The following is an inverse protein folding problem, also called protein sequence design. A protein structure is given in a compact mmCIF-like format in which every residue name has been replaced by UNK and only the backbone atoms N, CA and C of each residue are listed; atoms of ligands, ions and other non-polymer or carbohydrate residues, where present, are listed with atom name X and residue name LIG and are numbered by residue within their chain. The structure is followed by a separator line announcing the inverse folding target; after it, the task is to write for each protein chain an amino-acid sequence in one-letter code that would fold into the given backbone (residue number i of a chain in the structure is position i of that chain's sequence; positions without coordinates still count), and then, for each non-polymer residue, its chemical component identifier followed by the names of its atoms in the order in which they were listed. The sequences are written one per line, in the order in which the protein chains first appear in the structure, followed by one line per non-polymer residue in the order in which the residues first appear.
data_IF_820951004641
#
_entry.id   IF_820951004641
#
_cell.length_a   1.000
_cell.length_b   1.000
_cell.length_c   1.000
_cell.angle_alpha   90.00
_cell.angle_beta   90.00
_cell.angle_gamma   90.00
#
_symmetry.space_group_name_H-M   'P 1'
#
loop_
_entity.id
_entity.type
_entity.pdbx_description
1 polymer ?
#
# COMPACT_ATOMS: atom_id res chain seq x y z
N UNK A 1 11.56 22.50 -12.90
CA UNK A 1 11.05 21.11 -13.57
C UNK A 1 10.11 20.59 -12.46
N UNK A 2 8.76 19.82 -12.28
CA UNK A 2 8.18 19.63 -11.57
C UNK A 2 8.24 17.92 -11.77
N UNK A 3 8.76 17.11 -10.71
CA UNK A 3 8.78 15.69 -10.88
C UNK A 3 7.32 15.41 -9.95
N UNK A 4 6.20 16.14 -9.64
CA UNK A 4 5.34 15.53 -9.37
C UNK A 4 4.24 15.37 -10.11
N UNK A 5 3.76 14.07 -9.78
CA UNK A 5 2.80 13.28 -10.58
C UNK A 5 1.33 13.86 -10.81
N UNK A 6 0.78 13.75 -11.80
CA UNK A 6 -0.62 14.27 -12.25
C UNK A 6 -1.73 13.12 -11.51
N UNK A 7 -1.66 11.93 -11.72
CA UNK A 7 -2.78 10.89 -11.42
C UNK A 7 -2.76 10.30 -9.59
N UNK A 8 -0.90 10.03 -9.72
CA UNK A 8 -0.68 9.28 -8.08
C UNK A 8 -0.73 10.52 -6.94
N UNK A 9 -1.10 10.12 -6.47
CA UNK A 9 -1.36 11.00 -4.75
C UNK A 9 -0.37 11.09 -4.48
N UNK A 10 0.21 12.78 -4.45
CA UNK A 10 1.34 13.01 -3.51
C UNK A 10 1.25 14.58 -2.75
N UNK A 11 1.44 14.85 -1.98
CA UNK A 11 0.91 15.75 -0.53
C UNK A 11 1.36 17.18 -1.25
N UNK A 12 0.23 17.89 -1.46
CA UNK A 12 0.67 19.64 -1.96
C UNK A 12 2.27 20.13 -1.19
N UNK A 13 2.59 19.53 0.14
CA UNK A 13 3.58 20.01 0.74
C UNK A 13 3.95 19.05 1.99
N UNK A 14 5.25 18.81 2.28
CA UNK A 14 5.44 17.94 3.51
C UNK A 14 5.77 16.84 3.14
N UNK A 15 5.83 15.50 3.97
CA UNK A 15 5.84 14.30 3.56
C UNK A 15 4.54 13.45 3.64
N UNK A 16 4.59 12.67 2.75
CA UNK A 16 3.77 11.78 2.88
C UNK A 16 4.03 9.93 3.04
N UNK A 17 3.35 9.41 4.05
CA UNK A 17 4.05 8.18 3.53
C UNK A 17 2.58 7.50 3.64
N UNK A 18 2.09 6.20 4.28
CA UNK A 18 0.97 5.02 4.65
C UNK A 18 -0.34 6.12 4.23
N UNK A 19 -0.81 4.83 3.40
CA UNK A 19 -2.25 5.46 3.12
C UNK A 19 -3.59 5.10 4.24
N UNK A 20 -4.09 5.70 4.76
CA UNK A 20 -5.19 5.41 5.63
C UNK A 20 -6.44 5.51 5.51
N UNK A 21 -7.44 5.12 6.12
CA UNK A 21 -8.86 5.47 6.59
C UNK A 21 -9.58 5.84 5.02
N UNK A 22 -9.22 4.71 3.99
CA UNK A 22 -9.75 4.06 2.62
C UNK A 22 -11.19 4.24 2.80
N UNK A 23 -12.08 4.82 2.13
CA UNK A 23 -13.46 4.23 2.16
C UNK A 23 -14.22 5.17 0.93
N UNK A 24 -15.73 4.20 0.61
CA UNK A 24 -15.88 5.02 -0.81
C UNK A 24 -17.52 5.73 -0.52
N UNK A 25 -17.54 6.82 -1.20
CA UNK A 25 -18.98 7.78 -0.59
C UNK A 25 -19.44 7.96 -2.25
N UNK A 26 -20.68 7.16 -2.50
CA UNK A 26 -21.03 7.33 -4.01
C UNK A 26 -20.14 6.88 -4.79
N UNK A 27 -19.82 7.73 -5.64
CA UNK A 27 -18.48 7.38 -6.92
C UNK A 27 -17.23 8.21 -6.19
N UNK A 28 -17.09 8.25 -5.31
CA UNK A 28 -16.12 8.85 -4.83
C UNK A 28 -15.15 8.42 -3.64
N UNK A 29 -14.16 7.62 -3.86
CA UNK A 29 -13.10 7.14 -3.29
C UNK A 29 -12.27 8.48 -2.47
N UNK A 30 -12.10 8.37 -1.00
CA UNK A 30 -11.47 8.71 0.24
C UNK A 30 -10.26 8.42 0.45
N UNK A 31 -9.32 9.02 0.58
CA UNK A 31 -7.74 8.76 1.17
C UNK A 31 -7.44 9.72 2.08
N UNK A 32 -7.38 8.62 3.16
CA UNK A 32 -5.99 9.15 4.16
C UNK A 32 -5.14 9.17 4.33
N UNK A 33 -3.97 9.69 4.85
CA UNK A 33 -2.68 9.42 4.61
C UNK A 33 -1.42 10.08 5.40
N UNK A 34 -0.74 9.55 6.17
CA UNK A 34 0.27 10.07 7.27
C UNK A 34 1.25 11.12 6.63
N UNK A 35 0.64 12.61 7.05
CA UNK A 35 0.86 13.52 6.89
C UNK A 35 2.00 14.22 7.62
N UNK A 36 3.25 15.01 7.37
CA UNK A 36 4.05 15.74 8.00
C UNK A 36 4.40 16.93 7.25
N UNK A 37 3.56 17.78 7.79
CA UNK A 37 3.06 19.26 6.66
C UNK A 37 4.36 19.97 6.62
N UNK A 38 5.19 19.89 7.59
CA UNK A 38 6.18 20.61 8.22
C UNK A 38 7.76 20.13 7.59
N UNK A 39 7.74 18.88 7.68
CA UNK A 39 8.57 18.22 7.18
C UNK A 39 9.35 19.36 5.46
N UNK A 40 10.36 19.46 5.52
CA UNK A 40 11.72 19.08 6.35
C UNK A 40 12.47 20.04 7.35
N UNK A 41 11.37 21.12 7.60
CA UNK A 41 11.76 22.15 8.33
C UNK A 41 11.73 22.08 10.07
N UNK A 42 10.94 21.12 10.31
CA UNK A 42 10.31 21.67 11.76
C UNK A 42 10.69 20.17 12.27
N UNK A 43 10.48 19.93 13.70
CA UNK A 43 10.31 18.78 14.44
C UNK A 43 9.11 17.94 13.81
N UNK A 44 8.90 16.57 13.61
CA UNK A 44 8.52 15.71 12.93
C UNK A 44 7.16 15.63 13.61
N UNK A 45 5.87 16.10 12.94
CA UNK A 45 4.76 16.02 13.56
C UNK A 45 3.75 15.34 12.52
N UNK A 46 3.66 13.87 12.77
CA UNK A 46 2.61 13.23 12.13
C UNK A 46 1.26 13.02 11.71
N UNK A 47 0.36 13.70 11.37
CA UNK A 47 -1.12 13.40 11.49
C UNK A 47 -1.66 13.11 10.50
N UNK A 48 -2.76 12.91 9.76
CA UNK A 48 -3.35 13.00 8.43
C UNK A 48 -3.91 13.78 7.75
N UNK A 49 -3.28 13.45 6.61
CA UNK A 49 -3.77 14.36 4.94
C UNK A 49 -5.15 13.90 4.94
N UNK A 50 -6.02 14.43 4.07
CA UNK A 50 -6.83 13.56 3.36
C UNK A 50 -7.12 14.24 1.76
N UNK A 51 -7.50 13.80 0.71
CA UNK A 51 -7.67 13.80 -0.55
C UNK A 51 -8.83 12.27 -1.18
N UNK A 52 -9.46 13.36 -2.11
CA UNK A 52 -10.44 12.37 -2.71
C UNK A 52 -10.47 12.34 -4.07
N UNK A 53 -11.07 11.45 -4.98
CA UNK A 53 -10.84 11.13 -6.65
C UNK A 53 -12.54 10.17 -6.95
N UNK A 54 -12.47 10.56 -7.99
CA UNK A 54 -13.39 9.92 -8.91
C UNK A 54 -12.94 8.43 -8.51
N UNK A 55 -14.11 7.04 -7.89
CA UNK A 55 -13.91 5.87 -8.30
C UNK A 55 -13.56 4.94 -9.25
N UNK A 56 -14.30 5.52 -10.13
CA UNK A 56 -14.37 4.93 -11.72
C UNK A 56 -13.03 5.89 -13.16
N UNK A 57 -12.74 6.75 -12.32
CA UNK A 57 -12.02 7.82 -13.75
C UNK A 57 -11.16 8.59 -13.22
N UNK A 58 -10.00 8.56 -13.97
CA UNK A 58 -8.44 8.96 -13.65
C UNK A 58 -8.80 10.43 -14.07
N UNK A 59 -8.73 11.28 -12.24
CA UNK A 59 -8.81 12.70 -12.18
C UNK A 59 -7.45 13.01 -11.62
N UNK A 60 -7.16 13.97 -11.70
CA UNK A 60 -6.40 14.72 -10.76
C UNK A 60 -6.85 15.07 -8.93
N UNK A 61 -6.40 14.11 -7.78
CA UNK A 61 -6.85 14.27 -6.78
C UNK A 61 -7.24 15.69 -5.75
N UNK A 62 -8.30 15.61 -5.25
CA UNK A 62 -8.78 16.98 -4.89
C UNK A 62 -8.32 16.59 -3.61
N UNK A 63 -7.26 17.63 -2.93
CA UNK A 63 -6.75 17.68 -1.17
C UNK A 63 -7.51 18.81 -0.65
N UNK A 64 -7.97 18.08 0.38
CA UNK A 64 -8.78 18.65 1.53
C UNK A 64 -7.88 19.06 2.71
N UNK A 65 -8.10 19.74 3.66
CA UNK A 65 -7.62 20.34 5.08
C UNK A 65 -7.12 19.07 5.63
N UNK A 66 -5.97 18.71 6.60
CA UNK A 66 -5.57 17.54 7.45
C UNK A 66 -6.67 17.47 8.11
N UNK A 67 -6.72 16.31 8.14
CA UNK A 67 -8.04 15.38 9.26
C UNK A 67 -8.01 15.13 10.53
N UNK A 68 -6.41 14.97 10.54
CA UNK A 68 -6.10 14.19 12.07
C UNK A 68 -4.68 14.73 12.22
N UNK A 69 -4.33 15.76 13.63
CA UNK A 69 -3.38 16.21 14.11
C UNK A 69 -2.84 15.61 15.42
N UNK A 70 -1.78 15.55 15.84
CA UNK A 70 -1.14 14.58 17.18
C UNK A 70 -1.76 16.02 18.15
N UNK A 71 -2.66 16.31 18.46
CA UNK A 71 -3.22 17.49 19.91
C UNK A 71 -3.98 16.45 20.79
N UNK A 72 -3.97 15.50 20.97
CA UNK A 72 -4.57 14.72 22.40
C UNK A 72 -3.52 14.12 22.87
N UNK A 73 -3.67 14.34 24.52
CA UNK A 73 -3.02 13.58 25.18
C UNK A 73 -2.13 12.43 25.34
N UNK A 74 -3.01 11.47 24.18
CA UNK A 74 -2.70 9.63 23.83
C UNK A 74 -1.84 9.85 22.71
N UNK A 75 -1.69 11.10 21.52
CA UNK A 75 -1.19 10.82 20.30
C UNK A 75 -0.18 11.71 20.13
N UNK A 76 0.08 12.30 21.57
CA UNK A 76 0.86 13.52 21.33
C UNK A 76 2.58 13.66 20.95
N UNK A 77 2.77 12.36 20.60
CA UNK A 77 4.33 11.90 19.78
C UNK A 77 3.44 11.33 18.30
N UNK A 78 2.28 11.19 17.85
CA UNK A 78 1.83 11.29 16.38
C UNK A 78 0.37 10.58 16.55
N UNK A 79 -0.26 10.74 14.98
CA UNK A 79 -1.16 9.94 15.10
C UNK A 79 -0.65 8.91 13.73
N UNK A 80 -0.63 7.70 13.93
CA UNK A 80 -0.27 6.56 13.35
C UNK A 80 -1.70 5.84 12.42
N UNK A 81 -0.79 5.25 11.74
CA UNK A 81 -1.64 4.67 10.99
C UNK A 81 -3.10 3.87 11.23
N UNK A 82 -3.98 3.87 10.18
CA UNK A 82 -4.95 2.87 10.85
C UNK A 82 -6.00 3.09 9.95
N UNK A 83 -7.60 2.18 9.71
CA UNK A 83 -8.68 2.14 8.86
C UNK A 83 -9.65 3.20 8.92
N UNK A 84 -10.48 2.90 8.20
CA UNK A 84 -11.99 3.32 7.98
C UNK A 84 -12.93 1.84 8.59
N UNK A 85 -13.89 2.54 8.56
CA UNK A 85 -15.10 2.11 9.42
C UNK A 85 -16.45 2.39 8.97
N UNK A 86 -17.30 2.33 7.91
CA UNK A 86 -18.44 2.94 7.25
C UNK A 86 -19.82 1.73 7.96
N UNK A 87 -20.39 2.58 9.00
CA UNK A 87 -22.09 2.06 9.59
C UNK A 87 -23.06 2.66 9.26
N UNK A 88 -23.60 2.62 8.45
CA UNK A 88 -25.00 2.98 7.48
C UNK A 88 -24.18 4.49 7.10
N UNK A 89 -24.46 5.73 7.74
CA UNK A 89 -24.47 6.88 7.10
C UNK A 89 -22.99 7.61 7.88
N UNK A 90 -22.45 6.80 8.95
CA UNK A 90 -21.70 7.27 9.98
C UNK A 90 -20.05 6.64 9.21
N UNK A 91 -19.24 7.56 9.02
CA UNK A 91 -17.65 7.07 8.69
C UNK A 91 -17.08 7.50 10.16
N UNK A 92 -16.16 6.93 10.12
CA UNK A 92 -15.71 6.37 11.45
C UNK A 92 -14.08 5.92 11.14
N UNK A 93 -13.14 6.80 11.59
CA UNK A 93 -11.35 6.67 11.32
C UNK A 93 -11.27 6.37 12.21
N UNK A 94 -10.07 5.05 12.08
CA UNK A 94 -9.41 4.30 13.31
C UNK A 94 -7.80 4.67 13.25
N UNK A 95 -7.32 5.01 14.34
CA UNK A 95 -6.15 5.01 14.05
C UNK A 95 -5.37 4.82 15.67
N UNK A 96 -3.81 4.69 15.69
CA UNK A 96 -3.11 4.29 16.63
C UNK A 96 -2.76 6.08 17.10
N UNK A 97 -2.86 5.73 18.49
CA UNK A 97 -2.25 6.88 19.28
C UNK A 97 -0.48 6.76 19.80
N UNK A 98 0.32 7.17 18.97
CA UNK A 98 1.37 6.97 19.76
C UNK A 98 2.04 8.12 20.92
N UNK A 99 1.97 7.57 21.92
CA UNK A 99 2.07 8.60 23.53
C UNK A 99 3.84 7.88 23.77
N UNK A 100 4.69 8.88 23.99
CA UNK A 100 5.94 8.21 24.86
C UNK A 100 6.52 8.64 25.53
N UNK A 101 6.26 8.07 27.06
CA UNK A 101 6.93 8.72 28.36
C UNK A 101 7.92 7.42 28.75
N UNK A 102 9.02 8.12 29.29
CA UNK A 102 9.83 7.90 29.97
C UNK A 102 10.67 6.57 29.32
N UNK A 103 10.89 7.16 27.99
CA UNK A 103 11.32 5.91 26.81
C UNK A 103 10.06 5.00 26.36
N UNK A 104 9.17 4.49 27.05
CA UNK A 104 8.43 3.34 27.18
C UNK A 104 7.51 4.21 25.76
N UNK A 105 6.60 3.74 24.90
CA UNK A 105 5.91 3.60 24.18
C UNK A 105 4.49 3.19 24.45
N UNK A 106 3.28 3.80 24.72
CA UNK A 106 2.15 3.32 24.79
C UNK A 106 1.63 3.86 23.63
N UNK A 107 0.79 2.39 22.97
CA UNK A 107 -0.18 2.80 21.89
C UNK A 107 -1.25 2.79 22.11
N UNK A 108 -2.36 3.63 22.07
CA UNK A 108 -3.67 3.42 22.15
C UNK A 108 -4.35 3.42 20.57
N UNK A 109 -5.17 2.80 20.47
CA UNK A 109 -6.36 2.82 19.40
C UNK A 109 -7.32 3.44 19.50
N UNK A 110 -7.57 4.40 18.72
CA UNK A 110 -8.44 5.69 18.89
C UNK A 110 -9.60 5.41 17.40
N UNK A 111 -10.88 6.41 17.97
CA UNK A 111 -11.60 6.67 16.88
C UNK A 111 -11.81 8.22 16.77
N UNK A 112 -12.48 8.68 15.60
CA UNK A 112 -12.58 10.00 15.14
C UNK A 112 -13.69 10.02 14.66
N UNK A 113 -15.28 10.34 14.67
CA UNK A 113 -15.95 10.51 13.42
C UNK A 113 -15.83 11.73 12.22
N UNK A 114 -16.20 10.94 11.51
CA UNK A 114 -15.78 11.41 10.26
C UNK A 114 -17.51 12.92 9.58
N UNK A 115 -17.51 13.69 9.38
CA UNK A 115 -18.62 14.43 9.58
C UNK A 115 -18.65 14.84 8.02
N UNK A 116 -19.68 14.63 7.01
CA UNK A 116 -19.46 14.98 5.32
C UNK A 116 -18.49 15.48 4.68
N UNK A 117 -17.21 14.19 4.96
CA UNK A 117 -16.28 14.00 3.91
C UNK A 117 -15.99 14.46 2.44
N UNK A 118 -17.18 14.61 2.31
CA UNK A 118 -17.37 14.82 0.77
C UNK A 118 -17.69 16.44 0.20
N UNK A 119 -18.00 17.37 1.48
CA UNK A 119 -18.16 18.48 1.80
C UNK A 119 -17.41 19.21 1.28
N UNK A 120 -17.64 20.77 0.84
CA UNK A 120 -16.20 21.59 0.27
C UNK A 120 -15.20 21.82 0.82
N UNK A 121 -15.34 21.71 2.19
CA UNK A 121 -14.60 21.73 2.81
C UNK A 121 -13.65 20.47 3.91
N UNK A 122 -14.07 19.20 3.40
CA UNK A 122 -13.28 17.77 3.13
C UNK A 122 -13.48 17.07 4.68
N UNK A 123 -14.64 17.67 5.21
CA UNK A 123 -15.46 17.01 6.38
C UNK A 123 -14.84 18.07 7.64
N UNK A 124 -15.58 17.16 8.68
CA UNK A 124 -15.19 17.82 10.29
C UNK A 124 -14.88 16.69 10.76
N UNK A 125 -13.79 16.67 11.66
CA UNK A 125 -13.25 15.09 12.44
C UNK A 125 -13.23 15.71 13.62
N UNK A 126 -14.60 14.46 14.41
CA UNK A 126 -14.73 14.76 15.54
C UNK A 126 -14.09 13.74 16.49
N UNK A 127 -13.04 13.97 17.54
CA UNK A 127 -12.27 12.82 18.76
C UNK A 127 -13.61 12.44 19.22
N UNK A 128 -13.87 10.93 19.86
CA UNK A 128 -14.84 10.15 20.28
C UNK A 128 -14.51 10.21 21.28
N UNK A 129 -15.52 10.79 22.57
CA UNK A 129 -15.36 10.87 23.78
C UNK A 129 -14.87 9.56 24.47
N UNK A 130 -15.14 8.60 24.09
CA UNK A 130 -14.64 7.29 24.45
C UNK A 130 -13.40 6.76 24.22
N UNK A 131 -12.97 7.47 24.14
CA UNK A 131 -10.82 7.34 23.29
C UNK A 131 -10.21 7.79 24.35
N UNK A 132 -9.25 6.70 24.72
CA UNK A 132 -8.93 5.58 23.70
C UNK A 132 -9.84 4.38 23.93
N UNK A 133 -10.26 3.60 23.22
CA UNK A 133 -10.58 2.46 22.95
C UNK A 133 -10.08 1.26 23.56
N UNK A 134 -8.87 1.35 22.99
CA UNK A 134 -7.67 0.18 23.79
C UNK A 134 -6.60 1.01 24.34
N UNK A 135 -6.44 1.14 25.50
CA UNK A 135 -5.25 2.55 25.90
C UNK A 135 -4.27 2.12 26.04
N UNK A 136 -3.89 1.08 25.84
CA UNK A 136 -2.33 0.69 25.54
C UNK A 136 -2.56 -1.00 24.96
N UNK A 137 -0.94 -1.59 24.96
CA UNK A 137 -0.76 -3.15 24.95
C UNK A 137 -1.60 -4.09 25.26
N UNK A 138 -1.95 -5.45 24.73
CA UNK A 138 -2.22 -6.23 25.70
C UNK A 138 -0.70 -6.75 26.26
N UNK A 139 -0.96 -7.62 27.72
CA UNK A 139 0.07 -8.52 27.94
C UNK A 139 0.78 -9.54 27.00
N UNK A 140 2.18 -9.39 27.21
CA UNK A 140 2.79 -10.36 26.42
C UNK A 140 3.30 -9.66 24.72
N UNK A 141 2.68 -7.96 24.52
CA UNK A 141 3.16 -7.54 23.66
C UNK A 141 4.31 -6.08 23.90
N UNK A 142 5.18 -6.06 23.05
CA UNK A 142 5.67 -4.53 23.35
C UNK A 142 4.85 -3.19 22.80
N UNK A 143 5.25 -2.20 22.97
CA UNK A 143 4.92 -0.94 22.21
C UNK A 143 4.96 -0.86 20.98
N UNK A 144 5.46 -1.72 20.23
CA UNK A 144 4.72 -2.07 18.95
C UNK A 144 3.83 -2.66 18.43
N UNK A 145 2.58 -1.87 18.49
CA UNK A 145 1.51 -2.87 18.51
C UNK A 145 0.59 -1.50 17.88
N UNK A 146 0.00 -1.47 16.55
CA UNK A 146 -0.40 -0.33 15.85
C UNK A 146 -1.24 -1.13 14.50
N UNK A 147 -1.88 0.49 13.84
CA UNK A 147 -2.60 -0.31 12.20
C UNK A 147 -3.31 -0.80 12.54
N UNK A 148 -4.35 -0.68 13.03
CA UNK A 148 -6.19 -0.99 13.21
C UNK A 148 -6.59 -0.93 11.60
N UNK A 149 -7.01 -2.24 11.34
CA UNK A 149 -7.91 -2.16 10.15
C UNK A 149 -9.14 -2.76 10.76
N UNK A 150 -10.35 -2.44 10.05
CA UNK A 150 -11.86 -2.50 10.73
C UNK A 150 -12.66 -2.80 9.48
N UNK A 151 -12.92 -4.44 9.51
CA UNK A 151 -13.73 -4.81 8.86
C UNK A 151 -15.32 -5.19 9.18
N UNK A 152 -16.25 -4.82 8.64
CA UNK A 152 -17.61 -5.80 9.12
C UNK A 152 -18.02 -7.39 8.65
N UNK A 153 -18.20 -7.66 9.93
CA UNK A 153 -18.72 -9.19 9.41
C UNK A 153 -19.80 -9.19 10.22
N UNK A 154 -20.51 -10.38 9.99
CA UNK A 154 -22.03 -11.02 9.92
C UNK A 154 -22.71 -10.20 11.27
N UNK A 155 -21.78 -10.51 12.19
CA UNK A 155 -22.10 -10.43 13.70
C UNK A 155 -21.62 -9.00 14.56
N UNK A 156 -21.33 -8.13 13.34
CA UNK A 156 -20.18 -6.96 14.51
C UNK A 156 -18.94 -6.35 13.61
N UNK A 157 -17.74 -6.07 14.02
CA UNK A 157 -16.72 -5.41 13.35
C UNK A 157 -15.40 -6.52 13.92
N UNK A 158 -14.44 -6.83 13.39
CA UNK A 158 -13.11 -7.06 13.15
C UNK A 158 -11.71 -5.87 13.40
N UNK A 159 -11.31 -5.79 14.03
CA UNK A 159 -9.89 -5.31 14.35
C UNK A 159 -8.88 -6.25 13.80
N UNK A 160 -8.27 -5.84 13.00
CA UNK A 160 -6.46 -6.43 12.78
C UNK A 160 -5.86 -5.73 13.32
N UNK A 161 -4.85 -5.93 14.15
CA UNK A 161 -3.64 -4.70 14.88
C UNK A 161 -2.26 -5.32 14.47
N UNK A 162 -1.43 -4.61 13.88
CA UNK A 162 -0.08 -5.06 13.77
C UNK A 162 0.43 -5.65 15.55
N UNK A 163 1.17 -6.25 15.76
CA UNK A 163 2.30 -6.24 16.76
C UNK A 163 3.25 -6.80 16.77
N UNK A 164 3.87 -6.94 17.85
CA UNK A 164 5.27 -7.46 18.40
C UNK A 164 5.54 -8.38 19.55
N UNK A 165 5.63 -9.40 19.51
CA UNK A 165 5.54 -10.14 21.13
C UNK A 165 6.63 -9.78 22.00
N UNK A 166 7.10 -9.82 23.22
CA UNK A 166 8.06 -10.03 24.19
C UNK A 166 9.16 -10.61 23.80
N UNK A 167 8.81 -11.43 22.53
CA UNK A 167 9.85 -12.16 21.92
C UNK A 167 10.57 -11.78 20.79
N UNK A 168 9.93 -10.66 20.54
CA UNK A 168 10.85 -9.64 19.33
C UNK A 168 10.25 -10.46 18.00
N UNK A 169 8.82 -10.60 18.04
CA UNK A 169 8.38 -11.45 16.78
C UNK A 169 7.11 -10.88 15.81
N UNK A 170 6.80 -10.96 15.05
CA UNK A 170 5.86 -9.96 14.62
C UNK A 170 4.57 -10.83 14.73
N UNK A 171 3.61 -10.53 14.81
CA UNK A 171 2.13 -10.97 14.21
C UNK A 171 1.06 -10.06 13.79
N UNK A 172 -0.09 -10.70 14.11
CA UNK A 172 -1.54 -9.95 14.05
C UNK A 172 -2.25 -9.94 15.20
N UNK A 173 -3.44 -9.29 15.66
CA UNK A 173 -3.86 -9.53 17.12
C UNK A 173 -5.18 -9.16 16.44
N UNK A 174 -6.30 -9.88 16.89
CA UNK A 174 -7.78 -9.71 16.72
C UNK A 174 -8.55 -9.04 18.08
N UNK A 175 -9.07 -8.41 17.76
CA UNK A 175 -10.28 -8.02 18.51
C UNK A 175 -11.58 -7.94 17.89
N UNK A 176 -12.62 -8.28 18.61
CA UNK A 176 -14.14 -7.95 18.30
C UNK A 176 -14.96 -7.05 18.91
N UNK A 177 -15.80 -6.25 18.16
CA UNK A 177 -16.42 -5.25 19.09
C UNK A 177 -18.00 -5.17 17.88
N UNK A 178 -19.46 -5.35 19.17
CA UNK A 178 -21.02 -4.83 18.24
C UNK A 178 -21.01 -3.53 17.73
N UNK A 179 -20.39 -2.82 18.31
CA UNK A 179 -21.22 -1.90 18.27
C UNK A 179 -19.74 -0.47 17.82
N UNK A 180 -18.62 -0.88 17.65
CA UNK A 180 -17.50 -0.16 17.62
C UNK A 180 -16.47 0.48 18.38
N UNK A 181 -16.92 0.46 19.89
CA UNK A 181 -16.65 1.23 20.90
C UNK A 181 -16.08 0.00 21.63
N UNK A 182 -17.20 -0.99 22.23
CA UNK A 182 -16.24 -1.81 22.88
C UNK A 182 -15.81 -2.99 22.24
N UNK A 183 -14.34 -3.25 22.27
CA UNK A 183 -13.37 -4.14 21.72
C UNK A 183 -13.21 -5.13 22.73
N UNK A 184 -12.87 -6.31 22.47
CA UNK A 184 -13.13 -7.50 22.82
C UNK A 184 -11.36 -8.28 22.47
N UNK A 185 -10.65 -8.83 22.98
CA UNK A 185 -9.70 -9.43 22.47
C UNK A 185 -9.87 -10.51 22.59
N UNK A 186 -9.34 -11.31 21.26
CA UNK A 186 -10.02 -12.15 21.01
C UNK A 186 -8.00 -13.50 21.07
N UNK A 187 -7.14 -12.58 20.69
CA UNK A 187 -5.50 -13.06 20.92
C UNK A 187 -4.57 -12.81 19.61
N UNK A 188 -3.47 -13.46 19.68
CA UNK A 188 -2.77 -13.74 18.15
C UNK A 188 -3.47 -14.45 17.36
N UNK A 189 -3.37 -14.19 16.06
CA UNK A 189 -3.62 -15.59 15.10
C UNK A 189 -2.65 -16.36 15.18
N UNK A 190 -2.92 -17.36 15.00
CA UNK A 190 -1.75 -18.94 15.12
C UNK A 190 -2.71 -18.91 13.33
N UNK A 191 -1.37 -19.76 13.05
CA UNK A 191 -0.90 -20.24 11.68
C UNK A 191 -1.47 -21.47 11.83
N UNK A 192 -1.85 -22.06 11.24
CA UNK A 192 -2.07 -23.33 10.62
C UNK A 192 -1.18 -23.85 9.08
N UNK A 193 -0.14 -23.99 8.80
CA UNK A 193 0.31 -24.30 7.69
C UNK A 193 0.28 -26.04 7.13
N UNK A 194 -0.27 -26.64 7.74
CA UNK A 194 -0.53 -28.23 7.21
C UNK A 194 -1.66 -28.25 6.28
N UNK A 195 -0.22 -29.05 4.80
CA UNK A 195 -0.59 -29.03 3.26
C UNK A 195 -1.01 -27.72 2.72
N UNK A 196 -0.17 -26.40 3.20
CA UNK A 196 -0.28 -25.38 2.63
C UNK A 196 0.83 -25.49 1.04
N UNK A 197 0.26 -24.84 0.43
CA UNK A 197 0.77 -24.77 -1.06
C UNK A 197 2.11 -23.85 -0.75
N UNK A 198 3.29 -23.80 -1.72
CA UNK A 198 3.98 -22.87 -1.78
C UNK A 198 3.00 -21.42 -2.22
N UNK A 199 3.95 -20.05 -1.89
CA UNK A 199 3.40 -19.19 -2.53
C UNK A 199 4.20 -18.65 -3.41
N UNK A 200 4.45 -17.62 -3.91
CA UNK A 200 5.82 -16.83 -4.90
C UNK A 200 7.10 -16.54 -4.25
N UNK A 201 6.78 -16.62 -3.21
CA UNK A 201 8.11 -15.96 -2.32
C UNK A 201 8.71 -17.35 -1.66
N UNK A 202 9.82 -17.25 -1.05
CA UNK A 202 10.42 -18.76 -0.79
C UNK A 202 9.72 -19.26 0.52
N UNK A 203 8.89 -18.35 1.82
CA UNK A 203 8.76 -19.02 2.88
C UNK A 203 7.37 -19.27 2.45
N UNK A 204 7.06 -20.00 3.57
CA UNK A 204 5.60 -20.52 3.63
C UNK A 204 4.76 -19.59 4.75
N UNK A 205 5.65 -19.39 5.80
CA UNK A 205 5.42 -18.36 6.49
C UNK A 205 6.51 -17.12 7.18
N UNK A 206 6.57 -15.94 6.70
CA UNK A 206 7.78 -14.83 6.89
C UNK A 206 8.48 -14.96 8.41
N UNK A 207 9.23 -14.47 8.32
CA UNK A 207 9.87 -14.13 9.88
C UNK A 207 8.95 -12.80 10.13
N UNK A 208 10.33 -12.05 10.40
CA UNK A 208 10.56 -10.27 11.17
C UNK A 208 9.81 -9.95 12.56
N UNK A 209 10.60 -9.29 12.34
CA UNK A 209 10.17 -8.72 14.08
C UNK A 209 8.78 -8.06 14.35
N UNK A 210 8.42 -7.45 13.32
CA UNK A 210 7.12 -6.73 13.53
C UNK A 210 6.62 -6.86 12.04
N UNK A 211 4.81 -6.99 12.41
CA UNK A 211 3.97 -6.77 11.34
C UNK A 211 3.33 -5.58 11.19
N UNK A 212 3.32 -5.04 10.27
CA UNK A 212 2.97 -3.44 10.07
C UNK A 212 1.67 -3.35 9.30
N UNK A 213 0.86 -2.70 9.24
CA UNK A 213 -0.37 -2.47 7.99
C UNK A 213 -1.35 -3.82 8.28
N UNK A 214 -1.47 -4.29 8.73
CA UNK A 214 -2.36 -5.77 8.26
C UNK A 214 -3.68 -4.93 7.82
N UNK A 215 -3.99 -5.90 6.75
CA UNK A 215 -5.43 -6.38 6.13
C UNK A 215 -5.45 -7.31 6.49
N UNK A 216 -7.09 -7.79 7.11
CA UNK A 216 -7.52 -9.64 6.83
C UNK A 216 -8.79 -8.81 6.15
N UNK A 217 -9.28 -9.48 5.08
CA UNK A 217 -9.87 -9.38 3.96
C UNK A 217 -10.77 -10.44 3.63
N UNK A 218 -12.30 -10.52 3.00
CA UNK A 218 -12.26 -11.64 2.18
C UNK A 218 -12.42 -10.68 0.67
N UNK A 219 -11.97 -12.24 -0.41
CA UNK A 219 -12.09 -12.14 -2.02
C UNK A 219 -12.25 -13.60 -1.94
N UNK A 220 -13.13 -13.75 -3.54
CA UNK A 220 -13.94 -14.39 -3.83
C UNK A 220 -12.66 -14.93 -5.17
N UNK A 221 -11.91 -15.98 -5.00
CA UNK A 221 -11.30 -16.26 -5.94
C UNK A 221 -11.73 -16.74 -7.09
N UNK A 222 -11.22 -16.50 -8.39
CA UNK A 222 -12.30 -16.33 -9.72
C UNK A 222 -11.99 -17.56 -10.43
N UNK A 223 -10.98 -18.76 -9.44
CA UNK A 223 -10.82 -20.48 -10.44
C UNK A 223 -11.90 -20.82 -9.55
N UNK A 224 -12.25 -20.82 -8.37
CA UNK A 224 -13.17 -22.06 -7.59
C UNK A 224 -14.13 -21.17 -7.53
N UNK A 225 -14.39 -19.83 -7.38
CA UNK A 225 -15.64 -19.38 -7.18
C UNK A 225 -15.77 -19.07 -5.40
N UNK A 226 -14.70 -19.62 -4.70
CA UNK A 226 -14.70 -19.72 -3.30
C UNK A 226 -14.47 -18.43 -2.80
N UNK A 227 -14.83 -17.85 -1.08
CA UNK A 227 -14.43 -16.66 -0.69
C UNK A 227 -13.00 -17.72 0.25
N UNK A 228 -12.18 -16.81 -0.01
CA UNK A 228 -11.00 -16.82 0.72
C UNK A 228 -10.44 -15.45 1.70
N UNK A 229 -10.01 -15.64 2.97
CA UNK A 229 -9.11 -14.52 3.62
C UNK A 229 -8.17 -14.08 2.90
N UNK A 230 -7.58 -12.89 2.93
CA UNK A 230 -6.21 -12.56 2.86
C UNK A 230 -6.12 -12.05 3.27
N UNK A 231 -4.60 -12.54 4.34
CA UNK A 231 -3.53 -11.67 4.93
C UNK A 231 -2.56 -10.87 4.58
N UNK A 232 -3.08 -9.99 4.38
CA UNK A 232 -1.74 -8.74 3.69
C UNK A 232 -1.40 -8.03 4.51
N UNK A 233 0.39 -8.08 4.89
CA UNK A 233 0.96 -7.52 5.93
C UNK A 233 1.98 -6.83 5.83
N UNK A 234 2.82 -6.03 6.75
CA UNK A 234 4.45 -5.82 5.98
C UNK A 234 5.43 -6.04 6.83
N UNK A 235 5.95 -7.64 6.99
CA UNK A 235 6.65 -8.26 8.35
C UNK A 235 8.36 -7.24 7.92
N UNK A 236 8.70 -6.37 9.12
CA UNK A 236 10.12 -5.85 8.84
C UNK A 236 11.40 -6.50 9.20
N UNK A 237 12.40 -6.11 8.40
CA UNK A 237 13.33 -7.24 9.00
C UNK A 237 13.82 -8.17 8.35
N UNK A 238 13.13 -8.76 6.92
CA UNK A 238 13.46 -9.62 6.25
C UNK A 238 14.76 -9.02 5.52
N UNK A 239 15.78 -10.55 5.36
CA UNK A 239 17.08 -10.03 4.12
C UNK A 239 16.78 -10.57 3.04
N UNK A 240 16.98 -9.86 1.61
CA UNK A 240 17.28 -10.26 0.85
C UNK A 240 17.37 -11.57 0.38
N UNK A 241 17.10 -12.22 0.00
CA UNK A 241 17.49 -13.39 -0.39
C UNK A 241 17.62 -13.56 -2.16
N UNK A 242 18.40 -14.73 -3.16
CA UNK A 242 18.08 -14.77 -4.00
C UNK A 242 18.11 -16.48 -4.61
N UNK A 243 16.94 -16.65 -5.29
CA UNK A 243 16.28 -18.10 -4.84
C UNK A 243 16.28 -18.18 -6.72
N UNK A 244 17.20 -19.47 -7.10
CA UNK A 244 17.20 -19.51 -8.58
C UNK A 244 17.04 -18.62 -9.48
N UNK A 245 17.91 -17.56 -9.30
CA UNK A 245 18.45 -16.38 -9.98
C UNK A 245 17.20 -15.40 -9.78
N UNK A 246 16.73 -15.34 -8.76
CA UNK A 246 15.24 -14.91 -8.83
C UNK A 246 15.40 -13.72 -7.76
N UNK A 247 15.08 -12.96 -7.19
CA UNK A 247 15.40 -11.77 -6.44
C UNK A 247 14.14 -11.71 -5.57
N UNK A 248 14.06 -12.20 -4.34
CA UNK A 248 12.90 -11.87 -2.94
C UNK A 248 13.45 -10.88 -1.69
N UNK A 249 12.60 -10.32 -1.46
CA UNK A 249 12.67 -9.27 -0.21
C UNK A 249 13.54 -8.29 -0.54
N UNK A 250 13.82 -7.48 -1.82
CA UNK A 250 15.00 -6.90 -2.26
C UNK A 250 14.57 -5.62 -1.38
N UNK A 251 13.50 -5.18 -1.41
CA UNK A 251 13.18 -3.98 -0.14
C UNK A 251 13.53 -3.48 1.25
N UNK A 252 13.88 -2.85 1.32
CA UNK A 252 14.48 -2.49 2.80
C UNK A 252 13.31 -2.94 4.04
N UNK A 253 12.27 -2.73 3.42
CA UNK A 253 10.93 -3.93 4.04
C UNK A 253 9.74 -3.76 3.24
N UNK A 254 9.59 -4.93 3.72
CA UNK A 254 8.80 -5.79 2.65
C UNK A 254 7.11 -5.89 3.02
N UNK A 255 6.62 -6.28 1.91
CA UNK A 255 5.13 -6.35 2.14
C UNK A 255 4.73 -7.45 0.77
N UNK A 256 3.78 -8.18 2.14
CA UNK A 256 3.23 -9.37 0.99
C UNK A 256 2.01 -10.07 1.33
N UNK A 257 1.33 -10.96 1.42
CA UNK A 257 0.44 -11.86 1.90
C UNK A 257 0.06 -13.26 2.07
N UNK A 258 -0.40 -13.89 2.46
CA UNK A 258 -1.17 -15.28 2.83
C UNK A 258 -2.48 -15.58 2.35
N UNK A 259 -2.97 -16.36 1.55
CA UNK A 259 -4.00 -17.11 1.30
C UNK A 259 -4.57 -18.16 2.04
N UNK A 260 -6.10 -17.98 2.90
CA UNK A 260 -6.44 -19.46 3.46
C UNK A 260 -7.61 -19.04 4.02
N UNK A 261 -8.16 -19.74 5.53
CA UNK A 261 -9.66 -19.43 5.97
C UNK A 261 -9.01 -19.10 7.06
N UNK A 262 -9.93 -17.98 7.65
CA UNK A 262 -10.22 -17.77 9.28
C UNK A 262 -11.21 -18.78 9.79
N UNK A 263 -10.65 -19.13 11.06
CA UNK A 263 -11.63 -19.86 12.26
C UNK A 263 -11.14 -19.47 13.25
N UNK A 264 -12.16 -18.54 14.05
CA UNK A 264 -11.88 -18.23 15.12
C UNK A 264 -10.47 -17.32 15.17
N UNK A 265 -9.26 -17.14 15.77
CA UNK A 265 -8.30 -16.21 15.66
C UNK A 265 -6.94 -17.80 14.82
N UNK A 266 -7.80 -18.58 14.21
CA UNK A 266 -7.25 -19.71 13.53
C UNK A 266 -6.63 -19.71 12.01
N UNK A 267 -5.70 -18.95 11.47
CA UNK A 267 -5.51 -18.81 10.19
C UNK A 267 -5.73 -19.95 9.52
N UNK A 268 -6.17 -20.45 8.87
CA UNK A 268 -5.28 -21.96 8.25
C UNK A 268 -4.54 -21.30 6.69
N UNK A 269 -3.86 -21.55 6.71
CA UNK A 269 -2.88 -21.11 5.22
C UNK A 269 -2.93 -22.23 4.00
N UNK A 270 -3.57 -21.61 3.12
CA UNK A 270 -3.68 -22.70 1.90
C UNK A 270 -2.51 -22.13 0.71
N UNK A 271 -2.39 -21.01 0.38
CA UNK A 271 -0.97 -20.28 -0.25
C UNK A 271 -0.20 -19.89 0.95
N UNK A 272 1.09 -20.19 0.39
CA UNK A 272 2.14 -19.73 1.50
C UNK A 272 2.74 -18.10 1.08
N UNK A 273 3.33 -17.26 1.77
CA UNK A 273 3.81 -15.83 1.38
C UNK A 273 3.97 -15.18 -0.18
N UNK A 274 3.67 -14.47 -0.08
CA UNK A 274 3.53 -13.94 -1.63
C UNK A 274 4.28 -12.30 -1.41
N UNK A 275 5.03 -11.69 -1.98
CA UNK A 275 5.28 -10.42 -2.19
C UNK A 275 4.10 -9.45 -2.56
N UNK A 276 3.55 -8.81 -2.04
CA UNK A 276 3.24 -7.96 -2.64
C UNK A 276 2.92 -6.75 -4.09
N UNK A 277 4.52 -6.25 -3.90
CA UNK A 277 5.07 -5.33 -5.20
C UNK A 277 6.40 -6.07 -4.76
N UNK A 278 7.10 -5.64 -6.36
CA UNK A 278 8.19 -6.22 -6.27
C UNK A 278 9.40 -5.11 -7.21
N UNK A 279 8.97 -3.81 -7.22
CA UNK A 279 9.54 -3.10 -7.07
C UNK A 279 10.58 -2.24 -6.34
N UNK A 280 11.19 -1.00 -6.59
CA UNK A 280 12.37 -0.61 -5.49
C UNK A 280 11.70 0.25 -4.01
N UNK A 281 10.52 0.47 -4.16
CA UNK A 281 9.85 1.20 -3.29
C UNK A 281 8.22 0.88 -3.41
N UNK A 282 7.78 0.29 -2.42
CA UNK A 282 6.52 0.25 -2.04
C UNK A 282 6.24 -0.16 -0.47
N UNK A 283 5.51 0.25 0.11
CA UNK A 283 5.41 0.09 1.46
C UNK A 283 3.77 0.18 2.12
N UNK A 284 2.94 -0.51 3.01
CA UNK A 284 2.16 -0.02 4.09
C UNK A 284 0.82 -0.03 3.08
N UNK A 285 0.37 -0.93 2.04
CA UNK A 285 -0.59 -0.88 1.61
C UNK A 285 -1.77 -1.09 2.75
N UNK A 286 -2.76 -0.42 2.19
CA UNK A 286 -4.19 -0.27 2.56
C UNK A 286 -5.33 -0.74 1.46
N UNK A 287 -6.41 -1.60 2.07
CA UNK A 287 -7.41 -2.51 1.16
C UNK A 287 -8.76 -2.29 1.73
N UNK A 288 -9.28 -2.11 1.13
CA UNK A 288 -11.53 -2.17 0.87
C UNK A 288 -11.82 -2.80 0.24
N UNK A 289 -12.80 -3.89 0.86
CA UNK A 289 -13.81 -4.58 -0.28
C UNK A 289 -14.47 -4.12 -0.60
N UNK A 290 -14.92 -4.17 -1.93
CA UNK A 290 -15.74 -3.73 -2.70
C UNK A 290 -17.04 -3.79 -2.85
N UNK A 291 -17.43 -5.32 -2.30
CA UNK A 291 -18.53 -5.73 -2.16
C UNK A 291 -19.03 -6.98 -3.06
N UNK A 292 -17.94 -7.06 -4.38
CA UNK A 292 -18.26 -7.62 -5.13
C UNK A 292 -17.09 -8.78 -5.68
N UNK A 293 -16.18 -9.05 -4.37
CA UNK A 293 -15.46 -10.01 -3.98
C UNK A 293 -14.18 -9.95 -4.69
N UNK A 294 -13.90 -8.49 -4.98
CA UNK A 294 -12.48 -7.91 -5.28
C UNK A 294 -12.09 -7.06 -3.84
N UNK A 295 -11.16 -6.29 -4.12
CA UNK A 295 -10.73 -4.71 -3.25
C UNK A 295 -9.85 -4.00 -3.86
N UNK A 296 -10.32 -2.43 -3.55
CA UNK A 296 -9.24 -1.38 -4.01
C UNK A 296 -8.25 -1.57 -2.70
N UNK A 297 -7.07 -1.18 -3.55
CA UNK A 297 -5.98 -0.78 -2.59
C UNK A 297 -4.87 0.44 -2.94
N UNK A 298 -4.23 0.94 -2.29
CA UNK A 298 -3.31 1.65 -2.16
C UNK A 298 -1.93 1.46 -1.63
N UNK A 299 -0.93 1.90 -1.96
CA UNK A 299 0.17 1.63 -1.44
C UNK A 299 0.85 2.86 -1.39
N UNK A 300 1.86 3.53 -0.57
CA UNK A 300 3.21 4.01 -0.01
C UNK A 300 4.06 3.54 -1.01
N UNK A 301 4.07 4.26 -2.43
CA UNK A 301 5.81 5.02 -3.15
C UNK A 301 6.55 5.17 -2.19
N UNK A 302 7.23 4.54 -1.46
CA UNK A 302 8.40 5.00 -0.76
C UNK A 302 8.84 3.95 0.42
N UNK A 303 9.77 4.30 1.26
CA UNK A 303 10.34 3.09 2.42
C UNK A 303 10.73 4.55 3.56
N UNK A 304 10.48 4.02 4.82
CA UNK A 304 10.69 4.25 6.12
C UNK A 304 11.93 5.06 5.92
N UNK A 305 13.29 4.48 5.33
CA UNK A 305 14.26 5.00 5.12
C UNK A 305 15.30 6.14 4.41
N UNK A 306 14.03 6.15 3.49
CA UNK A 306 13.96 6.93 2.20
C UNK A 306 13.49 8.24 1.92
N UNK A 307 13.93 9.05 3.25
CA UNK A 307 13.25 10.77 2.79
C UNK A 307 14.17 11.62 1.99
N UNK A 308 15.52 11.17 1.70
CA UNK A 308 15.94 11.93 1.04
C UNK A 308 15.85 12.20 -0.31
N UNK A 309 14.47 12.59 -0.80
CA UNK A 309 14.18 12.53 -2.35
C UNK A 309 14.66 14.28 -2.52
N UNK A 310 15.36 14.10 -4.10
CA UNK A 310 14.77 15.11 -5.26
C UNK A 310 13.80 16.48 -4.69
N UNK A 311 12.67 15.56 -4.52
CA UNK A 311 11.47 16.80 -4.58
C UNK A 311 11.21 17.38 -3.00
N UNK A 312 12.45 16.82 -2.05
CA UNK A 312 12.34 17.89 -0.49
C UNK A 312 12.85 18.97 -1.08
N UNK A 313 13.36 19.66 -2.33
CA UNK A 313 13.90 20.64 -2.50
C UNK A 313 12.91 21.35 -3.46
N UNK A 314 11.58 20.62 -3.68
CA UNK A 314 10.25 21.20 -3.65
C UNK A 314 9.18 21.71 -3.12
N UNK A 315 10.25 21.19 -1.39
CA UNK A 315 9.08 21.09 -0.71
C UNK A 315 8.11 20.00 -0.49
N UNK A 316 8.46 18.98 -0.62
CA UNK A 316 7.68 17.73 -0.81
C UNK A 316 8.18 16.37 -0.71
N UNK A 317 7.47 14.86 -0.16
CA UNK A 317 8.26 13.89 -0.72
C UNK A 317 7.28 12.62 -0.43
N UNK A 318 7.68 11.70 -0.95
CA UNK A 318 6.62 10.49 -1.58
C UNK A 318 5.52 10.77 -2.14
N UNK A 319 4.73 9.60 -2.81
CA UNK A 319 3.47 9.41 -3.36
C UNK A 319 2.89 8.19 -2.67
N UNK A 320 1.25 7.94 -3.16
CA UNK A 320 0.85 7.02 -3.04
C UNK A 320 0.76 5.85 -4.67
N UNK A 321 0.48 5.01 -4.64
CA UNK A 321 0.24 4.11 -6.07
C UNK A 321 -1.35 4.73 -6.97
N UNK A 322 -1.63 4.58 -8.00
CA UNK A 322 -2.73 4.20 -8.60
C UNK A 322 -3.98 3.37 -7.65
N UNK A 323 -5.15 3.98 -7.26
CA UNK A 323 -5.91 3.03 -6.89
C UNK A 323 -5.77 1.82 -7.90
N UNK A 324 -5.44 0.68 -7.16
CA UNK A 324 -5.69 -0.63 -7.93
C UNK A 324 -6.60 -1.59 -7.58
N UNK A 325 -7.57 -2.16 -8.04
CA UNK A 325 -8.48 -3.12 -8.10
C UNK A 325 -7.36 -4.47 -8.17
N UNK A 326 -7.63 -5.17 -7.01
CA UNK A 326 -7.05 -6.43 -6.38
C UNK A 326 -8.07 -7.81 -6.15
N UNK A 327 -8.07 -8.40 -7.29
CA UNK A 327 -8.54 -9.85 -7.77
C UNK A 327 -7.75 -10.73 -6.93
N UNK A 328 -8.28 -11.87 -6.48
CA UNK A 328 -7.72 -13.31 -6.34
C UNK A 328 -7.87 -14.09 -7.76
N UNK A 329 -7.29 -14.95 -8.21
CA UNK A 329 -7.49 -15.62 -9.15
C UNK A 329 -6.28 -17.06 -8.94
N UNK A 330 -6.69 -18.35 -8.51
CA UNK A 330 -5.81 -19.87 -7.86
C UNK A 330 -5.00 -19.38 -7.06
N UNK A 331 -5.56 -18.82 -5.95
CA UNK A 331 -4.74 -18.04 -4.61
C UNK A 331 -3.36 -17.18 -5.15
N UNK A 332 -3.17 -16.78 -6.06
CA UNK A 332 -2.86 -15.66 -6.60
C UNK A 332 -3.64 -14.60 -6.76
N UNK A 333 -3.19 -13.15 -5.66
CA UNK A 333 -3.84 -11.62 -6.47
C UNK A 333 -2.96 -11.48 -7.27
N UNK A 334 -4.15 -10.77 -7.99
CA UNK A 334 -4.10 -10.03 -9.07
C UNK A 334 -4.05 -8.56 -9.28
N UNK A 335 -3.54 -7.74 -9.93
CA UNK A 335 -3.61 -5.68 -9.48
C UNK A 335 -3.51 -5.38 -10.95
N UNK A 336 -4.11 -4.45 -10.76
CA UNK A 336 -3.86 -3.17 -12.03
C UNK A 336 -4.96 -2.07 -11.47
N UNK A 337 -4.48 -0.78 -12.15
CA UNK A 337 -5.12 0.26 -12.29
C UNK A 337 -6.19 0.42 -11.92
N UNK A 338 -7.10 1.04 -11.26
CA UNK A 338 -8.71 0.63 -11.54
C UNK A 338 -9.43 2.05 -12.56
N UNK A 339 -8.29 2.93 -12.88
CA UNK A 339 -9.11 3.59 -13.84
C UNK A 339 -9.24 3.16 -15.42
N UNK A 340 -9.90 3.30 -16.17
CA UNK A 340 -10.04 2.62 -17.18
C UNK A 340 -9.71 3.79 -18.04
N UNK A 341 -9.54 4.83 -18.31
CA UNK A 341 -9.49 5.81 -19.26
C UNK A 341 -8.24 6.41 -19.02
N UNK A 342 -7.45 5.80 -18.26
CA UNK A 342 -5.49 6.31 -18.07
C UNK A 342 -4.89 6.67 -19.00
N UNK A 343 -5.21 5.15 -20.32
CA UNK A 343 -4.64 5.52 -21.78
C UNK A 343 -5.14 6.59 -22.22
N UNK A 344 -6.69 6.94 -22.45
CA UNK A 344 -7.24 8.20 -22.93
C UNK A 344 -6.82 9.58 -22.48
N UNK A 345 -6.14 9.81 -21.33
CA UNK A 345 -5.83 10.88 -20.43
C UNK A 345 -4.38 10.67 -20.92
N UNK A 346 -3.47 9.94 -20.92
CA UNK A 346 -1.88 10.01 -21.19
C UNK A 346 -2.01 10.33 -22.95
N UNK A 347 -2.79 10.42 -23.59
CA UNK A 347 -2.91 11.09 -25.04
C UNK A 347 -2.84 9.77 -25.94
N UNK A 348 -2.98 9.03 -25.81
CA UNK A 348 -3.05 7.36 -26.83
C UNK A 348 -2.01 7.22 -27.55
N UNK A 349 -0.73 7.15 -26.85
CA UNK A 349 0.28 6.98 -27.72
C UNK A 349 1.08 5.91 -27.49
N UNK A 350 0.85 4.78 -28.79
CA UNK A 350 1.26 3.21 -28.32
C UNK A 350 3.27 3.43 -28.29
N UNK A 351 3.76 4.67 -29.15
CA UNK A 351 5.01 4.91 -29.44
C UNK A 351 5.71 6.19 -28.90
N UNK A 352 6.15 5.97 -27.76
CA UNK A 352 6.42 7.16 -26.53
C UNK A 352 8.19 7.69 -27.33
N UNK A 353 8.21 8.71 -28.25
CA UNK A 353 9.11 10.00 -28.03
C UNK A 353 8.46 10.92 -27.47
N UNK A 354 8.70 10.89 -25.90
CA UNK A 354 8.24 11.72 -25.42
C UNK A 354 9.57 12.39 -24.63
N UNK A 355 9.49 13.85 -25.20
CA UNK A 355 10.28 14.71 -24.48
C UNK A 355 9.68 14.64 -22.93
N UNK A 356 10.36 14.54 -22.01
CA UNK A 356 10.40 14.57 -20.60
C UNK A 356 9.69 14.56 -20.08
N UNK A 357 9.66 14.99 -18.47
CA UNK A 357 8.46 14.81 -17.15
C UNK A 357 7.16 16.52 -17.94
N UNK A 358 5.82 15.76 -17.48
CA UNK A 358 4.93 16.43 -17.29
C UNK A 358 4.23 15.61 -18.21
N UNK A 359 4.31 14.57 -18.95
CA UNK A 359 3.38 13.73 -19.45
C UNK A 359 3.11 12.52 -18.87
N UNK A 360 1.94 12.05 -18.92
CA UNK A 360 1.48 10.40 -18.53
C UNK A 360 1.93 9.65 -19.58
N UNK A 361 2.59 8.39 -19.38
CA UNK A 361 2.54 7.55 -20.18
C UNK A 361 1.98 6.11 -19.69
N UNK A 362 1.39 5.58 -20.39
CA UNK A 362 0.62 4.93 -20.79
C UNK A 362 1.06 3.66 -21.59
N UNK A 363 1.65 2.16 -21.55
CA UNK A 363 1.94 1.70 -22.13
C UNK A 363 1.43 0.18 -22.35
N UNK A 364 1.29 -0.67 -23.26
CA UNK A 364 0.96 -2.13 -23.01
C UNK A 364 2.25 -2.96 -24.10
N UNK A 365 2.16 -4.07 -23.67
CA UNK A 365 3.07 -4.84 -24.49
C UNK A 365 2.78 -6.31 -24.17
N UNK A 366 3.30 -7.12 -25.40
CA UNK A 366 2.82 -8.50 -25.34
C UNK A 366 4.68 -9.09 -26.10
N UNK A 367 4.50 -10.14 -25.02
CA UNK A 367 5.74 -11.30 -25.66
C UNK A 367 7.06 -10.35 -24.88
N UNK A 368 8.12 -10.83 -25.28
CA UNK A 368 9.62 -10.35 -25.03
C UNK A 368 10.25 -9.26 -25.40
N UNK A 369 10.74 -8.57 -24.58
CA UNK A 369 11.18 -7.26 -25.05
C UNK A 369 11.44 -5.91 -23.89
N UNK A 370 11.51 -4.93 -24.30
CA UNK A 370 12.21 -3.78 -23.11
C UNK A 370 11.49 -2.46 -23.36
N UNK A 371 11.22 -1.93 -22.46
CA UNK A 371 11.16 -0.58 -22.76
C UNK A 371 12.02 0.18 -21.53
N UNK A 372 12.77 1.46 -22.18
CA UNK A 372 13.67 2.01 -21.37
C UNK A 372 13.73 3.33 -21.31
N UNK A 373 14.10 4.33 -20.10
CA UNK A 373 13.74 5.40 -19.82
C UNK A 373 15.33 5.83 -19.82
N UNK A 374 15.90 6.65 -20.62
CA UNK A 374 17.12 7.06 -21.17
C UNK A 374 17.40 8.29 -21.55
N UNK A 375 18.58 9.01 -21.22
CA UNK A 375 18.96 10.20 -21.67
C UNK A 375 19.45 10.80 -22.99
N UNK A 376 19.52 12.09 -23.16
CA UNK A 376 20.42 12.15 -24.27
C UNK A 376 21.71 11.11 -24.93
N UNK A 377 22.46 11.02 -23.68
CA UNK A 377 23.46 10.44 -24.07
C UNK A 377 23.14 8.23 -24.26
N UNK A 378 21.82 8.11 -24.18
CA UNK A 378 21.25 6.91 -24.17
C UNK A 378 21.66 6.25 -22.72
N UNK A 379 22.00 6.95 -21.62
CA UNK A 379 22.34 6.38 -20.53
C UNK A 379 20.75 6.20 -19.72
N UNK A 380 20.84 4.59 -19.20
CA UNK A 380 19.66 4.34 -18.62
C UNK A 380 19.02 4.78 -17.46
N UNK A 381 18.25 5.50 -17.17
CA UNK A 381 18.12 6.00 -15.96
C UNK A 381 16.86 4.88 -15.08
N UNK A 382 16.43 4.04 -16.01
CA UNK A 382 15.16 3.05 -15.90
C UNK A 382 15.30 2.13 -16.41
N UNK A 383 14.50 0.92 -16.61
CA UNK A 383 14.56 -0.61 -17.74
C UNK A 383 13.70 -1.54 -16.95
N UNK A 384 12.78 -1.62 -17.84
CA UNK A 384 12.11 -2.89 -17.64
C UNK A 384 11.95 -3.85 -18.93
N UNK A 385 12.49 -5.00 -18.21
CA UNK A 385 12.62 -5.99 -19.72
C UNK A 385 12.01 -7.43 -19.47
N UNK A 386 11.52 -8.20 -20.19
CA UNK A 386 11.05 -9.30 -19.85
C UNK A 386 11.35 -10.33 -21.10
N UNK A 387 11.76 -11.08 -20.59
CA UNK A 387 12.13 -12.30 -21.75
C UNK A 387 12.52 -13.79 -20.28
N UNK A 388 12.59 -14.92 -21.35
CA UNK A 388 12.73 -16.27 -20.95
C UNK A 388 11.61 -16.65 -19.65
N UNK A 389 10.25 -15.66 -19.40
CA UNK A 389 9.46 -15.84 -18.69
C UNK A 389 10.27 -15.11 -17.13
N UNK A 390 10.87 -14.32 -16.92
CA UNK A 390 11.42 -13.45 -16.07
C UNK A 390 10.95 -11.95 -16.44
N UNK A 391 10.75 -11.13 -15.66
CA UNK A 391 10.45 -9.75 -15.52
C UNK A 391 11.82 -8.94 -14.78
N UNK A 392 13.14 -8.75 -15.67
CA UNK A 392 13.94 -8.03 -15.45
C UNK A 392 13.37 -6.37 -15.17
N UNK A 393 13.79 -5.57 -13.84
CA UNK A 393 13.74 -4.42 -13.72
C UNK A 393 15.05 -3.56 -13.50
N UNK A 394 15.35 -2.45 -13.39
CA UNK A 394 16.95 -2.24 -13.55
C UNK A 394 16.39 -0.52 -12.93
N UNK A 395 17.06 0.21 -12.28
CA UNK A 395 17.23 1.52 -11.81
C UNK A 395 18.35 1.67 -11.21
N UNK A 396 19.37 2.84 -11.45
CA UNK A 396 20.44 3.38 -10.69
C UNK A 396 21.46 2.15 -10.11
N UNK A 397 21.69 1.26 -11.02
CA UNK A 397 22.49 0.05 -11.07
C UNK A 397 21.98 -0.90 -10.24
N UNK A 398 20.65 -0.85 -9.46
CA UNK A 398 20.28 -1.94 -8.79
C UNK A 398 19.24 -2.43 -9.49
N UNK A 399 18.78 -3.66 -9.36
CA UNK A 399 18.27 -5.48 -10.61
C UNK A 399 17.18 -5.46 -9.26
N UNK A 400 16.17 -6.19 -10.24
CA UNK A 400 15.03 -7.11 -9.48
C UNK A 400 14.89 -8.10 -10.67
N UNK A 401 14.73 -9.36 -10.51
CA UNK A 401 14.44 -10.46 -11.43
C UNK A 401 13.68 -11.42 -10.83
N UNK A 402 12.31 -11.28 -11.77
CA UNK A 402 10.68 -11.93 -10.86
C UNK A 402 10.57 -12.74 -11.99
N UNK A 403 9.88 -13.79 -11.50
CA UNK A 403 9.53 -15.13 -12.21
C UNK A 403 7.66 -14.31 -13.11
N UNK A 404 7.88 -14.24 -13.67
CA UNK A 404 6.63 -13.67 -14.46
C UNK A 404 5.90 -14.99 -15.13
N UNK A 405 4.54 -15.24 -15.11
CA UNK A 405 3.49 -16.56 -16.17
C UNK A 405 3.81 -16.11 -17.47
N UNK A 406 3.59 -14.89 -17.64
CA UNK A 406 3.58 -14.38 -19.18
C UNK A 406 4.22 -13.52 -19.68
N UNK A 407 4.06 -12.87 -20.84
CA UNK A 407 4.71 -11.45 -21.24
C UNK A 407 3.77 -10.33 -21.57
N UNK A 408 2.45 -10.34 -20.28
CA UNK A 408 1.41 -9.76 -20.93
C UNK A 408 2.19 -8.22 -20.00
N UNK A 409 2.64 -7.20 -20.57
CA UNK A 409 2.83 -6.31 -19.54
C UNK A 409 1.47 -4.48 -19.49
N UNK A 410 2.04 -4.26 -18.67
CA UNK A 410 1.33 -2.92 -18.74
C UNK A 410 2.21 -1.98 -17.57
N UNK A 411 2.35 -0.73 -18.55
CA UNK A 411 3.27 0.47 -17.81
C UNK A 411 2.61 1.64 -17.15
N UNK A 412 2.56 2.15 -16.64
CA UNK A 412 2.34 3.58 -15.96
C UNK A 412 3.38 4.58 -15.44
N UNK A 413 3.98 5.79 -16.49
CA UNK A 413 4.71 6.31 -16.00
C UNK A 413 4.03 7.60 -15.92
N UNK A 414 4.32 8.86 -14.86
CA UNK A 414 3.46 9.82 -14.02
C UNK A 414 4.28 10.68 -12.99
N UNK A 415 4.43 11.74 -13.21
CA UNK A 415 6.23 12.66 -12.60
C UNK A 415 7.03 11.77 -12.46
N UNK A 416 7.41 11.32 -10.95
CA UNK A 416 8.21 10.67 -10.79
C UNK A 416 7.98 9.56 -10.44
N UNK A 417 7.06 8.99 -10.71
CA UNK A 417 6.26 7.54 -10.74
C UNK A 417 5.99 6.30 -11.57
N UNK A 418 6.85 5.36 -11.71
CA UNK A 418 6.90 4.42 -12.45
C UNK A 418 5.94 3.12 -11.73
N UNK A 419 5.22 2.86 -12.28
CA UNK A 419 4.09 1.52 -12.09
C UNK A 419 4.55 0.20 -12.79
N UNK A 420 4.78 -0.78 -12.59
CA UNK A 420 4.91 -1.86 -14.31
C UNK A 420 3.86 -3.21 -13.49
N UNK A 421 3.13 -3.23 -14.14
CA UNK A 421 1.93 -4.66 -13.64
C UNK A 421 2.26 -5.64 -15.23
N UNK A 422 2.68 -7.11 -14.45
CA UNK A 422 2.96 -8.14 -15.50
C UNK A 422 2.49 -9.69 -15.55
N UNK A 423 2.44 -10.48 -16.10
CA UNK A 423 1.95 -11.63 -16.09
C UNK A 423 -0.08 -11.69 -15.84
N UNK A 424 -0.30 -10.43 -16.26
CA UNK A 424 -2.12 -10.28 -16.15
C UNK A 424 -2.21 -9.68 -15.21
N UNK A 425 -1.65 -8.82 -13.75
CA UNK A 425 -1.44 -8.25 -13.08
C UNK A 425 -0.50 -9.32 -11.57
N UNK A 426 -0.60 -10.74 -12.14
CA UNK A 426 -0.14 -11.17 -10.53
C UNK A 426 1.38 -10.49 -10.09
N UNK A 427 2.09 -9.86 -10.92
CA UNK A 427 3.41 -8.98 -10.53
C UNK A 427 2.87 -7.56 -10.77
N UNK A 428 2.77 -7.06 -9.70
CA UNK A 428 3.33 -5.25 -9.91
C UNK A 428 4.74 -4.79 -9.10
N UNK A 429 5.09 -3.77 -9.56
CA UNK A 429 6.46 -3.17 -9.21
C UNK A 429 6.36 -1.80 -9.46
N UNK A 430 6.43 -0.73 -8.60
CA UNK A 430 6.55 0.43 -8.01
C UNK A 430 7.48 1.04 -7.23
N UNK A 431 7.95 2.07 -8.04
CA UNK A 431 9.07 2.71 -7.96
C UNK A 431 8.86 4.03 -8.47
N UNK A 432 10.12 5.76 -7.68
CA UNK A 432 10.45 6.53 -7.94
C UNK A 432 11.40 6.20 -8.98
N UNK A 433 11.10 6.93 -10.05
CA UNK A 433 12.55 7.35 -10.86
C UNK A 433 13.14 8.71 -11.11
N UNK A 434 13.47 9.64 -10.77
CA UNK A 434 13.96 10.63 -10.56
C UNK A 434 15.35 11.40 -11.92
N UNK A 435 14.58 10.99 -13.55
CA UNK A 435 14.94 11.06 -14.15
C UNK A 435 15.22 12.99 -14.60
N UNK A 436 16.30 13.29 -15.41
CA UNK A 436 16.51 15.08 -15.63
C UNK A 436 16.18 15.30 -17.18
N UNK A 437 16.23 16.17 -17.38
CA UNK A 437 15.61 17.00 -18.73
C UNK A 437 16.37 16.07 -19.47
N UNK A 438 15.72 16.12 -20.51
CA UNK A 438 15.96 15.53 -21.88
C UNK A 438 16.15 14.20 -21.53
N UNK A 439 15.47 13.42 -21.08
CA UNK A 439 15.34 11.89 -20.91
C UNK A 439 14.28 12.07 -21.75
N UNK A 440 13.93 10.52 -22.02
CA UNK A 440 12.61 9.67 -23.22
C UNK A 440 12.37 8.52 -23.04
N UNK A 441 11.48 8.27 -23.31
CA UNK A 441 10.87 6.76 -23.35
C UNK A 441 11.46 6.17 -24.65
N UNK A 442 12.56 4.74 -24.35
CA UNK A 442 12.17 4.28 -25.92
C UNK A 442 11.14 3.14 -25.58
N UNK A 443 10.04 3.00 -26.16
CA UNK A 443 8.71 2.26 -26.86
C UNK A 443 9.25 0.61 -26.73
N UNK A 444 8.79 -0.21 -26.73
CA UNK A 444 8.27 -1.93 -26.96
C UNK A 444 9.27 -2.05 -27.61
N UNK A 445 10.85 -2.51 -27.83
CA UNK A 445 11.42 -3.02 -28.80
C UNK A 445 11.87 -4.73 -28.20
N UNK A 446 11.30 -5.32 -29.23
CA UNK A 446 11.03 -7.03 -29.29
C UNK A 446 12.82 -7.18 -29.14
N UNK A 447 12.74 -8.27 -28.69
CA UNK A 447 13.93 -8.48 -28.11
C UNK A 447 14.12 -10.13 -29.66
N UNK A 448 15.52 -10.25 -30.49
CA UNK A 448 15.76 -11.09 -31.15
C UNK A 448 14.80 -12.44 -30.78
N UNK A 449 14.02 -13.24 -30.84
CA UNK A 449 13.90 -14.73 -31.14
C UNK A 449 15.85 -15.33 -31.11
#
# INVERSE_FOLDING_TARGET
MSYRPNYHLSPPQGRLNDPNGLFVDGETLHVFYQHDPCFPHAPKRTGWGHASASLTTAERWRHHPDALYPDMPYDKHGCYSGGAAVDGDDVWLFYTGNLKVDGRRIPSQNRVRALAPSGPEGGIYLRDPATPLIPDTEPGFTGHFRDPQIVREADGWRMAIGAQTEGEKGTVVLYRSADLVNWHFEGPLQFDITGTKPGLSPDILPGGYMWECPNLITLIDEASAEEKQILVFCPQGLDPVNVDGQTHYASSDQCGYLVGTLDGATFHVERGFSELDYGFEFYAPQLIETGAGDAIMLGWVGLPAQDDKPTVADGWAHSLTLPRRVSLYDGTLRQQPMWENLSAVAGGSNTPEIDGYGNVVVAKAEGEGTWELVDQADRVAFKAEFQEGVLQLERGGEQRRIACPNGSLFLVADGCVVEVYAGDGAIAASQSVFATRGHRWKGWVQLPS
#
